data_IF_980535177823
#
_entry.id   IF_980535177823
#
_cell.length_a   1.000
_cell.length_b   1.000
_cell.length_c   1.000
_cell.angle_alpha   90.00
_cell.angle_beta   90.00
_cell.angle_gamma   90.00
#
_symmetry.space_group_name_H-M   'P 1'
#
loop_
_entity.id
_entity.type
_entity.pdbx_description
1 polymer ?
#
# COMPACT_ATOMS: atom_id res chain seq x y z
N UNK A 1 24.80 -7.50 0.08
CA UNK A 1 24.61 -8.91 0.23
C UNK A 1 23.07 -9.03 0.79
N UNK A 2 22.30 -9.43 -0.38
CA UNK A 2 21.12 -10.04 0.22
C UNK A 2 21.12 -11.31 0.85
N UNK A 3 20.14 -11.45 1.60
CA UNK A 3 20.32 -12.59 2.62
C UNK A 3 19.70 -13.50 2.03
N UNK A 4 20.03 -15.00 2.21
CA UNK A 4 19.92 -16.13 1.11
C UNK A 4 18.76 -16.71 1.93
N UNK A 5 18.24 -16.31 2.70
CA UNK A 5 16.98 -16.97 3.74
C UNK A 5 16.11 -15.86 4.32
N UNK A 6 14.24 -16.63 3.83
CA UNK A 6 13.34 -15.42 4.62
C UNK A 6 13.87 -15.04 6.31
N UNK A 7 13.29 -14.06 6.63
CA UNK A 7 13.79 -13.26 7.75
C UNK A 7 14.07 -12.02 8.36
N UNK A 8 13.68 -11.93 9.81
CA UNK A 8 14.16 -10.17 10.00
C UNK A 8 15.83 -9.75 10.39
N UNK A 9 15.96 -9.06 9.35
CA UNK A 9 17.25 -8.20 9.51
C UNK A 9 17.32 -7.43 9.94
N UNK A 10 18.54 -6.52 10.76
CA UNK A 10 19.10 -5.38 11.44
C UNK A 10 18.64 -4.13 10.13
N UNK A 11 18.36 -2.72 10.48
CA UNK A 11 17.83 -2.26 9.11
C UNK A 11 19.30 -1.53 9.18
N UNK A 12 20.00 -0.88 8.25
CA UNK A 12 21.32 -0.34 7.90
C UNK A 12 21.00 1.24 8.45
N UNK A 13 19.36 1.66 8.42
CA UNK A 13 19.73 3.16 8.78
C UNK A 13 18.77 3.17 9.58
N UNK A 14 18.16 2.61 10.92
CA UNK A 14 17.65 2.52 12.24
C UNK A 14 18.05 1.28 12.91
N UNK A 15 19.18 1.43 13.28
CA UNK A 15 19.49 0.73 14.32
C UNK A 15 18.74 0.27 15.87
N UNK A 16 17.68 0.47 15.75
CA UNK A 16 16.58 0.10 16.21
C UNK A 16 15.33 -0.60 15.94
N UNK A 17 15.59 -1.09 14.49
CA UNK A 17 14.51 -1.57 13.30
C UNK A 17 15.35 -2.78 13.01
N UNK A 18 14.20 -3.93 12.96
CA UNK A 18 14.29 -4.71 11.95
C UNK A 18 13.70 -4.61 10.72
N UNK A 19 14.41 -5.39 9.49
CA UNK A 19 13.54 -5.41 8.14
C UNK A 19 13.28 -6.79 7.48
N UNK A 20 12.30 -7.31 7.31
CA UNK A 20 11.89 -8.16 6.84
C UNK A 20 12.08 -8.93 5.47
N UNK A 21 12.87 -9.94 5.04
CA UNK A 21 13.26 -10.38 3.78
C UNK A 21 12.58 -11.53 3.37
N UNK A 22 11.91 -11.79 2.68
CA UNK A 22 11.18 -12.84 1.80
C UNK A 22 11.41 -14.30 1.30
N UNK A 23 13.05 -13.79 0.79
CA UNK A 23 13.48 -14.68 0.15
C UNK A 23 14.20 -14.08 -0.99
N UNK A 24 13.23 -13.21 -1.55
CA UNK A 24 13.59 -12.80 -2.81
C UNK A 24 13.21 -10.78 -3.14
N UNK A 25 12.82 -10.44 -2.04
CA UNK A 25 12.91 -8.78 -1.75
C UNK A 25 12.48 -8.60 -0.66
N UNK A 26 13.09 -7.30 -0.13
CA UNK A 26 12.57 -6.87 1.38
C UNK A 26 11.46 -6.18 1.05
N UNK A 27 10.24 -6.60 2.06
CA UNK A 27 8.94 -6.29 2.25
C UNK A 27 8.58 -4.76 2.61
N UNK A 28 9.39 -4.20 3.34
CA UNK A 28 8.87 -3.34 4.09
C UNK A 28 8.00 -3.12 5.50
N UNK A 29 7.83 -4.76 5.69
CA UNK A 29 7.35 -4.79 7.28
C UNK A 29 8.66 -4.43 8.20
N UNK A 30 8.46 -3.65 9.29
CA UNK A 30 9.21 -2.86 10.15
C UNK A 30 8.83 -3.76 11.37
N UNK A 31 10.19 -4.42 12.41
CA UNK A 31 9.47 -4.02 13.76
C UNK A 31 10.95 -3.92 14.57
N UNK A 32 10.63 -3.02 15.74
CA UNK A 32 11.55 -2.78 16.82
C UNK A 32 12.05 -3.86 17.33
N UNK A 33 13.33 -3.66 17.87
CA UNK A 33 14.26 -4.55 18.64
C UNK A 33 14.06 -3.93 19.86
N UNK A 34 12.77 -4.10 20.80
CA UNK A 34 13.03 -3.80 22.09
C UNK A 34 14.00 -4.55 22.66
N UNK A 35 14.75 -3.88 23.25
CA UNK A 35 15.54 -4.05 24.06
C UNK A 35 16.23 -4.24 25.45
N UNK A 36 14.94 -5.05 26.00
CA UNK A 36 14.46 -5.45 27.31
C UNK A 36 13.78 -6.52 27.72
N UNK A 37 14.67 -7.37 28.10
CA UNK A 37 14.01 -8.49 29.24
C UNK A 37 13.60 -9.84 29.00
N UNK A 38 14.33 -10.97 28.65
CA UNK A 38 14.36 -11.92 29.27
C UNK A 38 13.11 -12.86 30.36
N UNK A 39 12.59 -13.48 30.38
CA UNK A 39 11.92 -14.02 31.11
C UNK A 39 11.16 -15.47 30.31
N UNK A 40 12.06 -16.36 30.53
CA UNK A 40 11.88 -17.82 30.19
C UNK A 40 10.18 -18.11 31.16
N UNK A 41 9.86 -18.92 30.23
CA UNK A 41 9.58 -20.63 30.89
C UNK A 41 8.17 -20.91 30.15
N UNK A 42 8.71 -22.43 29.42
CA UNK A 42 7.91 -23.93 29.79
C UNK A 42 6.67 -24.33 29.36
N UNK A 43 6.98 -24.75 28.17
CA UNK A 43 5.94 -26.25 28.30
C UNK A 43 5.77 -26.43 29.29
N UNK A 44 4.15 -26.92 29.07
CA UNK A 44 3.56 -28.13 30.13
C UNK A 44 2.36 -28.53 29.56
N UNK A 45 2.81 -29.28 28.56
CA UNK A 45 1.73 -30.25 28.08
C UNK A 45 1.56 -30.92 29.58
N UNK A 46 -0.53 -31.16 29.73
CA UNK A 46 -0.84 -32.24 30.43
C UNK A 46 -2.42 -32.67 30.12
N UNK A 47 -1.80 -33.79 29.24
CA UNK A 47 -3.30 -34.76 29.04
C UNK A 47 -4.30 -35.48 30.40
N UNK A 48 -5.16 -35.48 30.26
CA UNK A 48 -6.02 -35.69 31.24
C UNK A 48 -7.26 -35.95 31.20
N UNK A 49 -7.51 -36.71 30.95
CA UNK A 49 -9.08 -38.18 30.57
C UNK A 49 -9.88 -38.05 31.30
N UNK A 50 -11.26 -37.91 30.88
CA UNK A 50 -12.36 -37.84 32.15
C UNK A 50 -12.62 -39.46 32.94
N UNK A 51 -12.54 -39.36 33.90
CA UNK A 51 -13.25 -41.14 35.21
C UNK A 51 -14.80 -40.61 35.07
N UNK A 52 -15.16 -41.49 34.58
CA UNK A 52 -16.99 -41.71 34.98
C UNK A 52 -17.06 -42.66 35.87
N UNK A 53 -18.08 -42.40 37.24
CA UNK A 53 -18.43 -43.42 38.14
C UNK A 53 -19.74 -43.23 38.58
N UNK A 54 -20.35 -44.05 37.99
CA UNK A 54 -21.55 -44.31 38.51
C UNK A 54 -22.08 -44.69 39.86
N UNK A 55 -22.51 -44.44 40.13
CA UNK A 55 -23.39 -44.71 41.71
C UNK A 55 -24.81 -44.97 41.93
N UNK A 56 -25.78 -45.91 41.45
CA UNK A 56 -27.13 -45.63 41.84
C UNK A 56 -27.42 -46.10 43.08
N UNK A 57 -28.41 -45.08 43.79
CA UNK A 57 -28.98 -45.60 45.10
C UNK A 57 -30.60 -44.77 44.97
N UNK A 58 -31.26 -46.20 45.97
CA UNK A 58 -32.51 -45.84 45.80
C UNK A 58 -33.17 -45.29 46.97
N UNK A 59 -34.30 -44.84 46.64
CA UNK A 59 -34.68 -44.10 47.80
C UNK A 59 -35.58 -44.55 49.08
N UNK A 60 -35.06 -43.84 49.81
CA UNK A 60 -35.50 -43.88 51.37
C UNK A 60 -36.55 -42.90 52.27
N UNK A 61 -37.79 -43.21 52.29
CA UNK A 61 -38.75 -42.83 53.06
C UNK A 61 -38.51 -42.25 54.13
N UNK A 62 -38.19 -40.75 54.73
CA UNK A 62 -38.45 -40.48 55.29
C UNK A 62 -39.34 -39.30 56.33
N UNK A 63 -39.93 -39.30 57.22
CA UNK A 63 -41.61 -39.30 57.80
C UNK A 63 -41.54 -37.79 57.60
N UNK A 64 -42.61 -37.04 57.34
CA UNK A 64 -43.38 -35.74 57.86
C UNK A 64 -43.10 -35.16 58.37
N UNK A 65 -41.89 -34.59 59.76
CA UNK A 65 -42.11 -33.85 60.44
C UNK A 65 -42.82 -32.47 60.60
N UNK A 66 -43.80 -31.89 61.24
CA UNK A 66 -44.15 -30.71 61.11
C UNK A 66 -43.61 -29.48 61.45
N UNK A 67 -43.38 -28.46 60.83
CA UNK A 67 -42.37 -27.69 61.08
C UNK A 67 -42.75 -26.04 62.24
N UNK A 68 -41.25 -26.74 63.13
CA UNK A 68 -41.89 -25.26 64.18
C UNK A 68 -41.84 -24.14 64.04
N UNK A 69 -42.84 -23.36 64.75
CA UNK A 69 -42.94 -21.77 64.86
C UNK A 69 -41.29 -20.80 64.43
N UNK A 70 -40.40 -21.54 64.60
CA UNK A 70 -39.03 -21.14 64.75
C UNK A 70 -38.77 -21.34 62.93
N UNK A 71 -39.23 -22.72 62.28
CA UNK A 71 -38.82 -23.13 60.96
C UNK A 71 -39.35 -21.67 60.08
N UNK A 72 -40.31 -21.16 60.32
CA UNK A 72 -41.50 -20.45 59.16
C UNK A 72 -40.59 -18.55 59.26
N UNK A 73 -39.62 -18.30 60.59
CA UNK A 73 -39.17 -17.12 60.59
C UNK A 73 -38.28 -17.41 59.63
N UNK A 74 -37.07 -18.10 59.70
CA UNK A 74 -36.01 -18.49 58.58
C UNK A 74 -36.58 -18.42 57.69
N UNK A 75 -37.00 -19.21 57.11
CA UNK A 75 -38.02 -18.93 55.47
C UNK A 75 -38.73 -17.58 54.80
N UNK A 76 -39.11 -17.14 55.44
CA UNK A 76 -39.74 -15.59 55.36
C UNK A 76 -38.19 -14.61 55.68
N UNK A 77 -37.00 -14.91 55.95
CA UNK A 77 -35.48 -14.13 56.20
C UNK A 77 -35.24 -14.33 54.99
N UNK A 78 -34.77 -15.63 54.72
CA UNK A 78 -34.22 -16.14 53.25
C UNK A 78 -35.09 -15.85 51.85
N UNK A 79 -36.51 -15.59 51.97
CA UNK A 79 -37.16 -15.00 50.72
C UNK A 79 -36.86 -13.37 50.52
N UNK A 80 -37.04 -12.77 52.20
CA UNK A 80 -36.55 -11.67 52.10
C UNK A 80 -35.25 -10.96 51.51
N UNK A 81 -33.82 -11.78 51.87
CA UNK A 81 -32.71 -11.62 51.06
C UNK A 81 -32.63 -11.72 49.65
N UNK A 82 -33.50 -12.83 48.93
CA UNK A 82 -33.73 -13.79 47.70
C UNK A 82 -34.20 -12.27 46.99
N UNK A 83 -35.35 -11.45 47.58
CA UNK A 83 -35.75 -10.67 46.43
C UNK A 83 -34.64 -9.48 46.39
N UNK A 84 -34.31 -8.78 47.67
CA UNK A 84 -33.35 -8.05 47.82
C UNK A 84 -32.35 -8.40 46.83
N UNK A 85 -31.67 -9.52 46.92
CA UNK A 85 -30.43 -9.81 46.27
C UNK A 85 -30.52 -9.66 44.43
N UNK A 86 -31.67 -10.15 44.15
CA UNK A 86 -32.43 -10.32 42.95
C UNK A 86 -32.47 -8.85 41.90
N UNK A 87 -32.63 -8.24 42.96
CA UNK A 87 -32.80 -6.53 42.19
C UNK A 87 -31.30 -6.16 41.78
N UNK A 88 -30.72 -6.18 42.98
CA UNK A 88 -28.79 -5.71 42.16
C UNK A 88 -28.57 -6.57 41.63
N UNK A 89 -28.69 -7.51 41.17
CA UNK A 89 -27.54 -8.55 40.32
C UNK A 89 -28.56 -8.04 38.73
N UNK A 90 -30.09 -8.03 38.73
CA UNK A 90 -30.69 -7.37 37.46
C UNK A 90 -29.85 -5.97 37.09
N UNK A 91 -29.58 -5.54 37.77
CA UNK A 91 -29.48 -3.76 37.78
C UNK A 91 -27.73 -3.94 36.84
N UNK A 92 -27.04 -4.32 37.94
CA UNK A 92 -25.75 -4.63 37.11
C UNK A 92 -25.75 -5.81 35.89
N UNK A 93 -26.30 -6.09 35.54
CA UNK A 93 -26.33 -6.96 34.47
C UNK A 93 -27.03 -6.06 33.07
N UNK A 94 -27.65 -5.13 33.81
CA UNK A 94 -27.97 -4.15 32.55
C UNK A 94 -26.98 -2.70 32.41
N UNK A 95 -26.61 -2.67 33.13
CA UNK A 95 -25.21 -1.57 33.04
C UNK A 95 -24.06 -2.25 32.76
N UNK A 96 -23.56 -3.11 33.09
CA UNK A 96 -22.77 -4.06 32.16
C UNK A 96 -22.88 -4.17 30.58
N UNK A 97 -24.41 -4.37 29.97
CA UNK A 97 -24.61 -4.63 28.70
C UNK A 97 -24.75 -3.15 28.43
N UNK A 98 -24.93 -2.31 28.58
CA UNK A 98 -24.74 -0.90 28.37
C UNK A 98 -23.40 -0.61 28.26
N UNK A 99 -22.36 -0.87 29.22
CA UNK A 99 -21.00 -0.19 29.24
C UNK A 99 -20.54 -1.17 28.12
N UNK A 100 -21.07 -2.47 27.52
CA UNK A 100 -20.27 -3.35 26.39
C UNK A 100 -20.53 -2.80 25.63
N UNK A 101 -22.39 -2.28 25.22
CA UNK A 101 -22.79 -1.44 23.70
C UNK A 101 -21.91 0.00 23.43
N UNK A 102 -21.44 0.69 24.62
CA UNK A 102 -20.87 1.59 24.85
C UNK A 102 -19.55 0.98 23.54
N UNK A 103 -18.92 0.36 24.36
CA UNK A 103 -17.20 0.13 24.15
C UNK A 103 -17.71 -0.58 22.53
N UNK A 104 -18.43 -1.42 22.08
CA UNK A 104 -18.43 -1.74 21.05
C UNK A 104 -18.54 -0.49 19.49
N UNK A 105 -19.31 0.58 20.28
CA UNK A 105 -19.62 1.42 19.38
C UNK A 105 -18.50 2.23 19.31
N UNK A 106 -17.34 2.64 20.42
CA UNK A 106 -16.42 3.41 20.15
C UNK A 106 -15.50 2.80 19.25
N UNK A 107 -15.21 1.54 19.71
CA UNK A 107 -14.30 0.56 18.73
C UNK A 107 -14.91 0.49 17.12
N UNK A 108 -16.24 0.65 16.71
CA UNK A 108 -16.51 0.49 15.19
C UNK A 108 -15.92 2.04 14.72
N UNK A 109 -16.58 3.07 15.94
CA UNK A 109 -16.59 4.61 15.09
C UNK A 109 -14.68 4.36 15.05
N UNK A 110 -14.03 3.61 15.38
CA UNK A 110 -12.35 3.78 15.40
C UNK A 110 -12.10 3.22 14.33
N UNK A 111 -12.77 1.94 14.10
CA UNK A 111 -12.26 1.40 12.34
C UNK A 111 -12.86 1.97 11.44
N UNK A 112 -13.78 2.54 12.10
CA UNK A 112 -14.29 3.35 10.73
C UNK A 112 -13.37 4.81 10.66
N UNK A 113 -12.87 5.48 11.35
CA UNK A 113 -12.01 6.76 11.12
C UNK A 113 -10.66 6.22 10.70
N UNK A 114 -10.09 4.68 11.15
CA UNK A 114 -9.20 4.28 10.22
C UNK A 114 -8.94 3.96 9.40
N UNK A 115 -10.13 3.45 8.90
CA UNK A 115 -10.44 3.08 7.79
C UNK A 115 -10.60 4.05 6.58
N UNK A 116 -11.08 5.01 6.91
CA UNK A 116 -11.37 6.41 6.50
C UNK A 116 -10.08 7.26 6.25
N UNK A 117 -8.77 7.18 7.29
CA UNK A 117 -7.42 7.38 7.10
C UNK A 117 -7.27 6.99 6.41
N UNK A 118 -7.34 5.12 6.05
CA UNK A 118 -6.62 4.62 5.11
C UNK A 118 -6.37 5.09 3.80
N UNK A 119 -8.05 5.11 3.37
CA UNK A 119 -8.57 5.10 2.06
C UNK A 119 -8.19 6.39 1.81
N UNK A 120 -8.24 7.66 2.54
CA UNK A 120 -7.38 9.65 2.13
C UNK A 120 -6.14 9.31 1.74
N UNK A 121 -5.06 8.57 2.40
CA UNK A 121 -3.59 8.26 2.22
C UNK A 121 -3.72 7.43 1.08
N UNK A 122 -4.33 6.35 0.70
CA UNK A 122 -4.20 5.77 -0.97
C UNK A 122 -4.68 6.44 -1.72
N UNK A 123 -5.69 6.88 -1.75
CA UNK A 123 -6.67 8.31 -3.00
C UNK A 123 -4.70 9.43 -2.63
N UNK A 124 -4.33 10.18 -1.60
CA UNK A 124 -3.54 11.19 -1.95
C UNK A 124 -2.16 10.62 -2.38
N UNK A 125 -1.93 8.82 -2.13
CA UNK A 125 -0.68 8.59 -2.78
C UNK A 125 -0.88 7.96 -4.05
N UNK A 126 -2.03 8.13 -4.54
CA UNK A 126 -2.22 7.83 -6.14
C UNK A 126 -2.52 9.09 -6.86
N UNK A 127 -2.91 10.41 -5.90
CA UNK A 127 -2.83 11.96 -6.81
C UNK A 127 -1.34 12.18 -6.85
N UNK A 128 -0.60 11.31 -6.11
CA UNK A 128 1.19 12.16 -6.25
C UNK A 128 1.51 11.37 -7.40
N UNK A 129 1.34 10.31 -7.59
CA UNK A 129 2.13 9.00 -8.36
C UNK A 129 1.49 10.01 -9.85
N UNK A 130 0.13 9.85 -9.99
CA UNK A 130 0.05 10.40 -11.11
C UNK A 130 0.23 11.78 -11.73
N UNK A 131 0.36 12.56 -10.43
CA UNK A 131 1.14 14.09 -10.66
C UNK A 131 2.38 14.01 -11.07
N UNK A 132 3.09 12.86 -10.52
CA UNK A 132 4.87 12.53 -11.16
C UNK A 132 4.49 12.38 -12.17
N UNK A 133 3.99 11.42 -13.15
CA UNK A 133 3.86 10.48 -14.18
C UNK A 133 3.89 11.79 -15.47
N UNK A 134 2.48 12.54 -14.92
CA UNK A 134 2.46 14.05 -15.40
C UNK A 134 3.46 15.02 -15.88
N UNK A 135 3.71 14.92 -14.48
CA UNK A 135 5.23 16.15 -14.61
C UNK A 135 6.29 15.40 -15.49
N UNK A 136 6.85 14.02 -15.66
CA UNK A 136 7.81 13.29 -15.91
C UNK A 136 7.29 13.51 -17.85
N UNK A 137 6.06 13.11 -18.13
CA UNK A 137 4.76 13.56 -19.24
C UNK A 137 5.78 14.95 -20.53
N UNK A 138 5.65 16.11 -19.53
CA UNK A 138 6.15 17.30 -19.64
C UNK A 138 7.40 17.50 -20.09
N UNK A 139 8.20 16.76 -19.16
CA UNK A 139 9.79 16.78 -19.22
C UNK A 139 10.06 16.18 -20.49
N UNK A 140 9.86 15.05 -20.80
CA UNK A 140 9.97 14.37 -21.97
C UNK A 140 9.20 15.26 -23.56
N UNK A 141 8.71 16.01 -23.46
CA UNK A 141 8.13 16.66 -24.14
C UNK A 141 9.13 18.09 -24.43
N UNK A 142 9.33 18.80 -23.37
CA UNK A 142 10.01 19.53 -23.20
C UNK A 142 11.51 19.41 -23.82
N UNK A 143 11.94 17.96 -23.57
CA UNK A 143 13.36 17.41 -24.23
C UNK A 143 13.12 17.25 -25.54
N UNK A 144 11.72 16.61 -26.22
CA UNK A 144 11.60 16.68 -27.75
C UNK A 144 11.84 17.68 -28.69
N UNK A 145 10.94 18.99 -28.07
CA UNK A 145 11.52 20.21 -28.04
C UNK A 145 13.10 20.85 -28.17
N UNK A 146 13.56 20.33 -27.53
CA UNK A 146 14.98 20.48 -27.36
C UNK A 146 15.92 19.91 -28.39
N UNK A 147 15.28 18.73 -29.13
CA UNK A 147 16.40 18.05 -29.99
C UNK A 147 15.43 18.57 -31.47
N UNK A 148 14.05 19.22 -31.60
CA UNK A 148 13.63 19.57 -32.43
C UNK A 148 14.91 20.85 -32.68
N UNK A 149 15.10 21.29 -31.83
CA UNK A 149 15.83 23.00 -31.76
C UNK A 149 17.31 22.55 -32.30
N UNK A 150 17.71 21.38 -31.99
CA UNK A 150 19.13 21.04 -31.90
C UNK A 150 19.36 20.50 -33.47
N UNK A 151 18.32 19.49 -34.06
CA UNK A 151 18.70 19.44 -35.29
C UNK A 151 18.38 20.23 -36.38
N UNK A 152 17.26 21.14 -35.88
CA UNK A 152 16.90 22.97 -37.02
C UNK A 152 18.55 23.55 -36.66
N UNK A 153 19.23 23.43 -36.00
CA UNK A 153 20.33 24.11 -35.89
C UNK A 153 21.83 23.52 -36.60
N UNK A 154 21.37 22.28 -36.70
CA UNK A 154 22.51 21.47 -37.58
C UNK A 154 21.61 21.69 -38.95
N UNK A 155 20.66 21.55 -39.25
CA UNK A 155 19.86 21.73 -40.53
C UNK A 155 20.31 22.86 -40.81
N UNK A 156 19.59 24.19 -40.01
CA UNK A 156 20.18 25.39 -40.87
C UNK A 156 22.37 25.20 -41.04
N UNK A 157 23.11 25.01 -40.34
CA UNK A 157 24.19 24.72 -40.78
C UNK A 157 24.31 24.27 -41.77
N UNK A 158 23.84 23.01 -42.24
CA UNK A 158 24.05 22.20 -43.65
C UNK A 158 23.67 23.42 -44.80
N UNK A 159 22.62 23.57 -44.87
CA UNK A 159 21.52 24.36 -45.35
C UNK A 159 22.92 25.96 -45.91
N UNK A 160 23.35 26.55 -45.15
CA UNK A 160 24.45 27.54 -44.84
C UNK A 160 25.85 27.06 -45.61
N UNK A 161 26.06 25.87 -45.60
CA UNK A 161 27.15 25.15 -46.67
C UNK A 161 26.86 24.89 -48.04
N UNK A 162 25.04 25.13 -47.92
CA UNK A 162 24.76 24.76 -49.42
C UNK A 162 24.79 23.31 -50.15
N UNK A 163 24.37 22.50 -48.64
CA UNK A 163 24.61 20.97 -48.77
C UNK A 163 22.52 20.52 -49.35
N UNK A 164 21.64 21.86 -49.00
CA UNK A 164 20.06 21.56 -49.19
C UNK A 164 19.68 23.34 -49.13
N UNK A 165 18.30 23.67 -49.25
CA UNK A 165 17.97 24.47 -48.96
C UNK A 165 17.53 25.03 -47.22
N UNK A 166 16.75 26.29 -47.42
CA UNK A 166 16.72 26.84 -45.94
C UNK A 166 15.76 26.17 -44.97
N UNK A 167 15.91 26.04 -43.93
CA UNK A 167 14.74 24.94 -43.22
C UNK A 167 14.13 26.34 -42.74
N UNK A 168 12.20 25.31 -43.12
CA UNK A 168 10.96 26.51 -42.57
C UNK A 168 10.91 25.94 -41.09
N UNK A 169 10.97 24.56 -40.71
CA UNK A 169 10.40 23.72 -39.82
C UNK A 169 11.22 22.70 -39.52
N UNK A 170 11.02 22.00 -38.40
CA UNK A 170 11.38 20.67 -37.98
C UNK A 170 10.90 19.77 -37.16
N UNK A 171 10.34 18.70 -37.27
CA UNK A 171 9.59 17.79 -36.37
C UNK A 171 10.21 16.59 -36.35
N UNK A 172 9.87 16.00 -34.73
CA UNK A 172 10.48 14.78 -34.62
C UNK A 172 9.55 13.51 -34.00
N UNK A 173 9.38 12.77 -34.56
CA UNK A 173 8.79 11.58 -34.26
C UNK A 173 9.04 10.26 -33.98
N UNK A 174 8.65 9.32 -32.91
CA UNK A 174 9.18 8.37 -32.35
C UNK A 174 9.10 7.09 -33.21
N UNK A 175 10.53 6.32 -34.01
CA UNK A 175 10.34 5.04 -34.37
C UNK A 175 10.76 3.60 -33.77
N UNK A 176 10.66 2.87 -34.38
CA UNK A 176 10.41 1.15 -33.97
C UNK A 176 9.56 1.27 -32.81
N UNK A 177 8.54 1.62 -32.52
CA UNK A 177 7.61 1.27 -31.40
C UNK A 177 8.01 1.90 -29.86
N UNK A 178 8.68 3.02 -30.41
CA UNK A 178 9.13 3.83 -29.03
C UNK A 178 7.79 4.93 -28.64
N UNK A 179 8.03 5.06 -27.41
CA UNK A 179 7.00 6.54 -27.49
C UNK A 179 7.62 7.21 -26.29
N UNK A 180 6.90 8.51 -26.47
CA UNK A 180 7.19 9.54 -25.26
C UNK A 180 5.89 9.58 -24.54
N UNK A 181 5.22 9.03 -24.21
CA UNK A 181 4.08 8.56 -23.39
C UNK A 181 4.01 6.97 -22.57
N UNK A 182 4.90 6.31 -22.95
CA UNK A 182 5.48 5.03 -22.43
C UNK A 182 6.55 5.48 -21.39
N UNK A 183 6.49 5.99 -19.80
CA UNK A 183 7.22 5.85 -18.75
C UNK A 183 8.47 5.06 -18.79
N UNK A 184 8.00 4.01 -18.88
CA UNK A 184 8.62 2.56 -18.78
C UNK A 184 9.47 2.31 -19.83
N UNK A 185 10.10 3.10 -21.11
CA UNK A 185 10.95 3.46 -22.05
C UNK A 185 11.68 4.13 -21.58
N UNK A 186 13.35 3.67 -21.52
CA UNK A 186 14.59 4.06 -21.07
C UNK A 186 15.30 4.74 -22.44
N UNK A 187 15.06 4.90 -23.20
CA UNK A 187 15.59 5.26 -24.60
C UNK A 187 14.46 5.33 -25.84
N UNK A 188 14.27 6.41 -26.73
CA UNK A 188 13.27 6.67 -27.69
C UNK A 188 14.51 7.27 -29.04
N UNK A 189 14.19 6.79 -29.71
CA UNK A 189 14.33 6.78 -31.09
C UNK A 189 13.68 7.54 -31.94
N UNK A 190 14.19 8.63 -32.67
CA UNK A 190 13.21 9.60 -33.76
C UNK A 190 13.97 9.66 -34.87
N UNK A 191 12.58 9.39 -35.75
CA UNK A 191 13.30 10.54 -36.98
C UNK A 191 12.54 11.47 -37.07
N UNK A 192 13.32 12.87 -37.69
CA UNK A 192 13.45 14.14 -37.36
C UNK A 192 13.36 15.00 -38.96
N UNK A 193 12.25 15.28 -39.43
CA UNK A 193 11.68 15.45 -40.55
C UNK A 193 12.35 17.62 -40.47
N UNK A 194 13.31 17.96 -41.21
CA UNK A 194 13.74 18.81 -41.86
C UNK A 194 12.94 19.82 -42.94
N UNK A 195 11.46 20.44 -42.77
CA UNK A 195 11.05 20.98 -43.67
C UNK A 195 11.58 22.04 -44.50
N UNK A 196 11.95 22.03 -45.89
CA UNK A 196 12.08 23.30 -46.49
C UNK A 196 11.52 24.15 -47.35
N UNK A 197 10.81 23.30 -47.86
CA UNK A 197 9.36 23.89 -49.31
C UNK A 197 7.78 23.02 -48.75
N UNK A 198 7.31 24.44 -48.64
CA UNK A 198 5.74 23.89 -48.28
C UNK A 198 4.89 23.26 -50.04
N UNK A 199 4.52 22.48 -50.61
CA UNK A 199 4.01 22.26 -51.71
C UNK A 199 2.32 22.65 -51.69
N UNK A 200 2.52 23.50 -53.19
CA UNK A 200 0.87 23.41 -53.41
C UNK A 200 -0.15 22.24 -52.99
N UNK A 201 0.17 20.82 -52.77
CA UNK A 201 -1.07 19.90 -51.82
C UNK A 201 -1.16 19.96 -50.86
N UNK A 202 0.11 20.59 -50.21
CA UNK A 202 -0.26 20.60 -48.63
C UNK A 202 0.75 19.92 -47.64
N UNK A 203 1.45 18.92 -48.51
CA UNK A 203 2.60 18.16 -48.44
C UNK A 203 4.49 18.98 -48.13
N UNK A 204 4.69 19.03 -47.64
CA UNK A 204 6.42 19.30 -47.45
C UNK A 204 7.32 18.69 -47.59
N UNK A 205 8.40 18.85 -48.47
CA UNK A 205 9.76 18.81 -48.84
C UNK A 205 10.47 18.84 -48.20
N UNK A 206 11.81 18.02 -47.82
CA UNK A 206 12.85 18.45 -46.76
C UNK A 206 13.80 16.82 -46.45
N UNK A 207 14.43 17.29 -45.45
CA UNK A 207 15.31 16.35 -45.04
C UNK A 207 15.23 15.66 -44.03
N UNK A 208 15.70 14.16 -43.89
CA UNK A 208 15.46 13.12 -42.39
C UNK A 208 17.20 13.79 -41.53
N UNK A 209 16.37 13.73 -40.17
CA UNK A 209 17.57 13.51 -39.18
C UNK A 209 17.27 12.04 -38.45
N UNK A 210 18.57 12.07 -37.50
CA UNK A 210 17.91 11.30 -36.28
C UNK A 210 18.27 11.39 -35.19
N UNK A 211 17.51 11.01 -34.06
CA UNK A 211 17.88 11.34 -32.97
C UNK A 211 17.87 10.17 -31.86
N UNK A 212 18.22 10.22 -30.96
CA UNK A 212 17.85 9.47 -29.66
C UNK A 212 18.62 9.84 -28.47
N UNK A 213 17.41 9.94 -27.39
CA UNK A 213 17.29 9.89 -26.15
C UNK A 213 17.55 9.04 -25.37
N UNK A 214 17.81 9.25 -23.83
CA UNK A 214 17.84 8.68 -23.25
C UNK A 214 17.37 9.11 -21.63
N UNK A 215 15.94 8.50 -21.50
CA UNK A 215 15.02 9.09 -20.62
C UNK A 215 15.79 9.47 -19.45
N UNK A 216 16.53 8.19 -18.60
CA UNK A 216 17.60 8.56 -17.61
C UNK A 216 18.00 9.67 -16.95
N UNK A 217 18.64 10.05 -18.38
CA UNK A 217 19.98 11.40 -18.07
C UNK A 217 19.18 12.29 -18.74
N UNK A 218 18.52 12.47 -19.07
CA UNK A 218 17.80 13.45 -20.69
C UNK A 218 18.78 13.36 -20.96
N UNK A 219 20.11 12.93 -21.29
CA UNK A 219 21.17 13.34 -22.87
C UNK A 219 21.01 12.65 -24.06
N UNK A 220 20.96 13.07 -25.48
CA UNK A 220 20.82 12.50 -26.66
C UNK A 220 21.32 12.97 -27.45
N UNK A 221 21.57 12.12 -28.24
CA UNK A 221 22.58 12.48 -29.78
C UNK A 221 21.63 12.80 -31.27
N UNK A 222 22.25 13.11 -31.73
CA UNK A 222 21.63 13.50 -33.01
C UNK A 222 22.12 13.87 -34.58
N UNK A 223 21.63 13.21 -35.73
CA UNK A 223 22.39 12.85 -36.91
C UNK A 223 21.94 13.07 -37.91
N UNK A 224 22.21 13.71 -39.12
CA UNK A 224 21.86 13.67 -40.41
C UNK A 224 21.54 12.06 -40.94
N UNK A 225 20.15 11.99 -41.49
CA UNK A 225 19.61 10.85 -42.30
C UNK A 225 19.01 10.19 -41.37
N UNK A 226 18.57 8.93 -41.64
CA UNK A 226 16.96 8.28 -40.90
C UNK A 226 17.69 7.51 -39.92
N UNK A 227 16.98 7.25 -39.19
CA UNK A 227 17.73 5.38 -38.13
C UNK A 227 17.42 4.64 -38.97
N UNK A 228 18.40 3.90 -39.02
CA UNK A 228 18.58 2.72 -39.75
C UNK A 228 18.33 1.13 -39.22
#
# INVERSE_FOLDING_TARGET
MNPTSPGWFPSQTHPDEELFWDGERWTGATRRTDSQNGGSDREALADGTPSRSDGTASPEKRPRRRPSRRARLIVGIAAAVLLLGGGATAVASVQARDQAAAQAAEEREAEQRDAARIAANEKAAAEREADAEAQEREGRDLTVTEIEGSVKTMADGNAAEGLHEAVIDVSCNPVDGGSTDDLTDQTTAFDCFAATTDNADGTQSGYYYNATVNWNTSEYTYGYGRNG
#
